data_IF_916528115448
#
_entry.id   IF_916528115448
#
_cell.length_a   1.000
_cell.length_b   1.000
_cell.length_c   1.000
_cell.angle_alpha   90.00
_cell.angle_beta   90.00
_cell.angle_gamma   90.00
#
_symmetry.space_group_name_H-M   'P 1'
#
loop_
_entity.id
_entity.type
_entity.pdbx_description
1 polymer ?
#
# COMPACT_ATOMS: atom_id res chain seq x y z
N UNK A 1 -10.68 2.08 10.88
CA UNK A 1 -9.97 1.13 9.87
C UNK A 1 -9.17 2.01 9.04
N UNK A 2 -7.86 2.66 9.67
CA UNK A 2 -7.37 2.97 8.66
C UNK A 2 -6.21 2.44 8.25
N UNK A 3 -5.73 1.32 9.02
CA UNK A 3 -4.43 0.48 8.32
C UNK A 3 -4.20 -0.23 7.35
N UNK A 4 -5.28 -0.54 6.25
CA UNK A 4 -5.49 -1.06 4.83
C UNK A 4 -4.62 0.05 4.06
N UNK A 5 -5.12 1.29 3.95
CA UNK A 5 -4.86 2.71 3.36
C UNK A 5 -3.42 2.77 3.73
N UNK A 6 -2.91 2.98 5.20
CA UNK A 6 -1.60 3.17 5.51
C UNK A 6 -0.70 2.11 4.71
N UNK A 7 -1.17 0.91 4.85
CA UNK A 7 -0.14 -0.06 4.60
C UNK A 7 0.05 -0.12 3.09
N UNK A 8 -1.01 0.03 2.30
CA UNK A 8 -0.82 0.49 0.74
C UNK A 8 -0.03 1.61 0.74
N UNK A 9 -0.20 2.77 1.23
CA UNK A 9 -0.18 3.98 0.98
C UNK A 9 1.67 3.68 1.14
N UNK A 10 1.96 3.32 2.49
CA UNK A 10 3.76 2.78 2.68
C UNK A 10 4.39 2.23 1.81
N UNK A 11 3.40 1.62 1.49
CA UNK A 11 3.97 0.49 0.65
C UNK A 11 4.31 1.45 -1.33
N UNK A 12 3.19 2.01 -0.85
CA UNK A 12 3.88 2.47 -2.73
C UNK A 12 4.78 3.68 -2.42
N UNK A 13 5.27 4.12 -1.05
CA UNK A 13 6.28 5.24 -0.65
C UNK A 13 7.45 4.65 -1.12
N UNK A 14 7.70 3.51 -0.66
CA UNK A 14 8.71 2.67 -0.23
C UNK A 14 9.21 2.39 -1.81
N UNK A 15 8.31 1.54 -2.55
CA UNK A 15 8.93 1.15 -3.66
C UNK A 15 8.58 2.00 -5.25
N UNK A 16 7.93 3.76 -5.01
CA UNK A 16 7.80 4.45 -6.30
C UNK A 16 8.34 5.59 -5.97
N UNK A 17 9.20 5.79 -4.72
CA UNK A 17 9.88 6.80 -4.29
C UNK A 17 10.98 6.28 -3.44
N UNK A 18 12.26 7.59 -3.17
CA UNK A 18 13.09 7.01 -2.63
C UNK A 18 12.90 7.23 -0.79
N UNK A 19 12.88 6.03 0.14
CA UNK A 19 12.84 5.76 1.25
C UNK A 19 13.38 7.28 2.29
N UNK A 20 12.29 8.00 3.10
CA UNK A 20 12.97 8.99 3.58
C UNK A 20 14.46 8.72 4.90
N UNK A 21 14.42 7.84 4.65
CA UNK A 21 15.75 7.38 5.81
C UNK A 21 16.48 5.63 4.78
N UNK A 22 17.37 6.20 4.23
CA UNK A 22 17.84 5.10 2.86
C UNK A 22 19.01 3.96 4.26
N UNK A 23 18.16 2.84 4.98
CA UNK A 23 19.07 2.59 5.40
C UNK A 23 19.32 0.92 4.86
N UNK A 24 18.94 0.32 3.98
CA UNK A 24 18.48 -0.62 3.25
C UNK A 24 19.29 -1.14 1.92
N UNK A 25 20.62 0.25 1.63
CA UNK A 25 21.51 -0.13 0.28
C UNK A 25 20.41 -0.33 -1.19
N UNK A 26 21.17 -1.19 -1.72
CA UNK A 26 20.13 -1.47 -2.79
C UNK A 26 18.62 -0.96 -3.18
N UNK A 27 18.03 -1.81 -2.28
CA UNK A 27 16.41 -1.45 -1.59
C UNK A 27 15.90 -0.25 -1.71
N UNK A 28 16.60 1.16 -1.33
CA UNK A 28 16.47 2.25 -0.98
C UNK A 28 16.18 3.10 -2.78
N UNK A 29 16.84 2.47 -3.79
CA UNK A 29 15.88 2.84 -5.09
C UNK A 29 14.83 2.24 -5.07
N UNK A 30 14.07 3.17 -6.16
CA UNK A 30 12.66 2.78 -6.51
C UNK A 30 12.58 2.04 -7.99
N UNK A 31 11.67 1.27 -8.00
CA UNK A 31 11.39 0.22 -9.09
C UNK A 31 11.80 0.52 -10.55
N UNK A 32 11.47 1.94 -10.67
CA UNK A 32 12.14 2.40 -12.06
C UNK A 32 14.05 2.30 -12.35
N UNK A 33 14.41 2.75 -10.84
CA UNK A 33 16.02 2.61 -10.99
C UNK A 33 16.49 0.97 -10.95
N UNK A 34 15.66 0.16 -10.06
CA UNK A 34 15.84 -1.24 -10.06
C UNK A 34 15.92 -1.86 -11.30
N UNK A 35 15.02 -1.70 -12.01
CA UNK A 35 14.50 -1.80 -13.28
C UNK A 35 13.49 -3.77 -13.43
N UNK A 36 12.82 -3.17 -11.93
CA UNK A 36 12.51 -4.48 -11.70
C UNK A 36 11.14 -5.34 -13.02
N UNK A 37 10.64 -6.71 -12.37
CA UNK A 37 10.28 -7.11 -13.14
C UNK A 37 8.69 -7.11 -13.20
N UNK A 38 7.79 -7.70 -13.98
CA UNK A 38 6.55 -7.43 -14.03
C UNK A 38 5.97 -8.13 -12.67
N UNK A 39 6.20 -9.19 -12.08
CA UNK A 39 5.97 -9.58 -10.94
C UNK A 39 6.26 -8.63 -9.91
N UNK A 40 6.80 -7.94 -9.30
CA UNK A 40 7.00 -6.98 -8.85
C UNK A 40 5.84 -5.70 -8.81
N UNK A 41 5.76 -5.04 -10.05
CA UNK A 41 4.65 -4.29 -10.39
C UNK A 41 3.60 -5.10 -9.72
N UNK A 42 3.39 -6.08 -10.33
CA UNK A 42 1.73 -6.98 -9.90
C UNK A 42 1.71 -6.68 -8.47
N UNK A 43 2.97 -7.46 -7.49
CA UNK A 43 2.74 -7.13 -6.28
C UNK A 43 2.24 -5.66 -5.42
N UNK A 44 2.66 -4.66 -6.27
CA UNK A 44 2.75 -3.25 -6.08
C UNK A 44 1.45 -2.81 -6.15
N UNK A 45 0.87 -3.45 -7.30
CA UNK A 45 -0.40 -2.46 -7.55
C UNK A 45 -1.52 -3.77 -6.65
N UNK A 46 -1.30 -4.77 -6.39
CA UNK A 46 -2.53 -5.65 -5.48
C UNK A 46 -2.24 -5.33 -3.97
N UNK A 47 -1.23 -5.33 -3.84
CA UNK A 47 -0.89 -4.57 -2.25
C UNK A 47 -1.57 -3.37 -2.18
N UNK A 48 -1.50 -2.65 -2.89
CA UNK A 48 -2.61 -1.16 -2.80
C UNK A 48 -4.17 -1.51 -3.00
N UNK A 49 -4.47 -2.16 -4.09
CA UNK A 49 -5.75 -2.95 -4.04
C UNK A 49 -6.52 -3.09 -3.00
N UNK A 50 -5.75 -3.57 -2.63
CA UNK A 50 -6.56 -5.24 -1.42
C UNK A 50 -6.25 -4.06 -0.06
N UNK A 51 -5.53 -3.33 -0.30
CA UNK A 51 -5.31 -2.06 0.98
C UNK A 51 -6.44 -0.88 1.43
N UNK A 52 -6.76 -0.80 -0.09
CA UNK A 52 -8.09 0.26 -0.24
C UNK A 52 -8.89 -0.67 -0.17
N UNK A 53 -9.13 -1.87 -0.46
CA UNK A 53 -10.63 -2.73 -0.72
C UNK A 53 -10.96 -2.69 0.97
N UNK A 54 -10.25 -3.71 1.78
CA UNK A 54 -10.27 -3.68 2.61
C UNK A 54 -10.78 -2.45 3.86
N UNK A 55 -9.66 -1.35 3.74
CA UNK A 55 -10.26 -0.11 4.41
C UNK A 55 -11.62 0.33 3.65
N UNK A 56 -12.29 -0.02 2.40
CA UNK A 56 -14.13 0.60 2.25
C UNK A 56 -14.57 -0.34 2.48
N UNK A 57 -13.96 -1.85 2.56
CA UNK A 57 -15.15 -2.45 3.12
C UNK A 57 -15.63 -2.79 4.66
N UNK A 58 -14.53 -2.35 5.48
CA UNK A 58 -14.70 -2.31 6.81
C UNK A 58 -15.56 -0.80 6.76
N UNK A 59 -14.87 0.37 6.51
CA UNK A 59 -15.59 1.72 6.52
C UNK A 59 -17.55 1.51 6.32
N UNK A 60 -17.43 0.54 5.50
CA UNK A 60 -18.95 0.64 5.15
C UNK A 60 -19.82 -0.58 6.08
N UNK A 61 -19.33 -1.79 6.78
CA UNK A 61 -19.65 -2.01 7.49
C UNK A 61 -19.40 -1.52 8.97
N UNK A 62 -18.66 -0.24 9.20
CA UNK A 62 -19.12 0.24 10.12
C UNK A 62 -20.15 1.25 10.88
N UNK A 63 -20.10 1.75 9.15
CA UNK A 63 -21.34 3.22 8.43
C UNK A 63 -22.66 2.12 9.10
N UNK A 64 -22.87 0.30 8.59
CA UNK A 64 -23.96 -0.23 9.05
C UNK A 64 -24.23 -0.37 10.46
N UNK A 65 -22.94 -0.81 11.14
CA UNK A 65 -23.09 -0.83 12.61
C UNK A 65 -23.89 0.49 13.23
N UNK A 66 -23.47 1.43 12.94
CA UNK A 66 -23.78 2.76 13.51
C UNK A 66 -25.56 3.45 13.40
N UNK A 67 -25.84 3.10 11.73
CA UNK A 67 -27.08 3.09 11.16
C UNK A 67 -27.94 2.04 12.21
N UNK A 68 -27.64 1.43 12.55
CA UNK A 68 -28.24 0.15 13.49
C UNK A 68 -28.71 0.00 14.90
N UNK A 69 -28.02 1.90 15.47
CA UNK A 69 -28.11 2.16 16.97
C UNK A 69 -28.79 3.52 16.99
#
# INVERSE_FOLDING_TARGET
MINGLLVGAAFSEVHLWRPSIPVWGIWNDNFFILGVDWISWTILALTVLVGALVSAAGAYALGLQWAER
#
